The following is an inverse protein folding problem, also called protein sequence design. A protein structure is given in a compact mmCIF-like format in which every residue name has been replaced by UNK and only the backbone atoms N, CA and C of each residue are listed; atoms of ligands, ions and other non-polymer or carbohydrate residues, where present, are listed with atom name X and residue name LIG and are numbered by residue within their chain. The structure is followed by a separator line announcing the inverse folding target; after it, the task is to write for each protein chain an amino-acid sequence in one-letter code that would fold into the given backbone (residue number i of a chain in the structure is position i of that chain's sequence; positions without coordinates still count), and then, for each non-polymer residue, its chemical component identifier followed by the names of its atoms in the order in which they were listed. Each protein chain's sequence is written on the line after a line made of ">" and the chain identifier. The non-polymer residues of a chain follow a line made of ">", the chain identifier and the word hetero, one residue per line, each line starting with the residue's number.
data_IF_662310042079
#
_entry.id   IF_662310042079
#
_cell.length_a   1.000
_cell.length_b   1.000
_cell.length_c   1.000
_cell.angle_alpha   90.00
_cell.angle_beta   90.00
_cell.angle_gamma   90.00
#
_symmetry.space_group_name_H-M   'P 1'
#
loop_
_entity.id
_entity.type
_entity.pdbx_description
1 polymer ?
#
# COMPACT_ATOMS: atom_id res chain seq x y z
N UNK A 1 -20.97 71.06 -65.61
CA UNK A 1 -21.86 70.41 -64.69
C UNK A 1 -21.35 68.97 -64.32
N UNK A 2 -21.02 68.22 -65.41
CA UNK A 2 -20.69 66.80 -65.10
C UNK A 2 -19.43 66.35 -64.43
N UNK A 3 -18.27 67.16 -64.00
CA UNK A 3 -17.32 67.25 -62.70
C UNK A 3 -17.82 66.41 -61.64
N UNK A 4 -18.84 67.47 -61.00
CA UNK A 4 -19.31 67.11 -59.82
C UNK A 4 -20.29 65.62 -59.69
N UNK A 5 -20.90 65.36 -60.30
CA UNK A 5 -20.86 63.42 -60.36
C UNK A 5 -20.51 62.78 -60.03
N UNK A 6 -19.50 62.89 -61.14
CA UNK A 6 -18.49 61.43 -60.97
C UNK A 6 -17.63 61.74 -59.70
N UNK A 7 -17.44 62.85 -59.26
CA UNK A 7 -16.81 63.12 -57.56
C UNK A 7 -17.37 62.27 -56.26
N UNK A 8 -18.91 62.64 -56.66
CA UNK A 8 -19.62 62.05 -55.55
C UNK A 8 -20.19 60.62 -56.18
N UNK A 9 -20.03 60.15 -56.94
CA UNK A 9 -19.74 58.59 -56.91
C UNK A 9 -18.75 57.70 -56.42
N UNK A 10 -17.18 58.81 -57.14
CA UNK A 10 -16.06 58.10 -56.39
C UNK A 10 -16.37 57.83 -54.64
N UNK A 11 -16.69 59.03 -53.99
CA UNK A 11 -16.87 59.22 -52.60
C UNK A 11 -17.66 58.32 -52.26
N UNK A 12 -19.08 57.88 -52.43
CA UNK A 12 -20.07 57.08 -52.29
C UNK A 12 -19.37 55.31 -52.62
N UNK A 13 -18.59 55.76 -53.57
CA UNK A 13 -17.91 53.82 -53.80
C UNK A 13 -16.68 54.01 -52.89
N UNK A 14 -16.18 54.59 -52.38
CA UNK A 14 -15.22 54.34 -51.46
C UNK A 14 -15.43 54.15 -50.20
N UNK A 15 -16.50 54.89 -49.94
CA UNK A 15 -17.30 55.20 -48.57
C UNK A 15 -18.39 53.34 -48.61
N UNK A 16 -18.86 52.71 -49.56
CA UNK A 16 -19.41 51.76 -49.71
C UNK A 16 -18.00 50.61 -49.31
N UNK A 17 -16.84 50.61 -50.22
CA UNK A 17 -15.70 49.71 -49.69
C UNK A 17 -15.39 50.16 -48.28
N UNK A 18 -15.10 50.89 -47.98
CA UNK A 18 -14.74 51.11 -46.69
C UNK A 18 -15.70 50.30 -45.63
N UNK A 19 -16.68 50.44 -45.47
CA UNK A 19 -17.76 50.01 -44.97
C UNK A 19 -17.98 47.97 -45.25
N UNK A 20 -17.46 47.78 -46.33
CA UNK A 20 -17.69 46.54 -46.87
C UNK A 20 -16.27 46.19 -46.07
N UNK A 21 -14.95 46.70 -45.92
CA UNK A 21 -13.30 46.54 -45.52
C UNK A 21 -13.87 45.91 -43.72
N UNK A 22 -14.41 47.37 -43.31
CA UNK A 22 -15.11 47.30 -41.79
C UNK A 22 -16.04 46.53 -41.22
N UNK A 23 -16.86 45.68 -42.19
CA UNK A 23 -17.49 44.70 -42.20
C UNK A 23 -17.20 43.04 -41.77
N UNK A 24 -16.27 43.02 -42.90
CA UNK A 24 -15.30 41.85 -43.28
C UNK A 24 -14.14 41.73 -41.77
N UNK A 25 -13.92 42.97 -41.15
CA UNK A 25 -12.82 42.90 -40.21
C UNK A 25 -13.50 42.47 -39.11
N UNK A 26 -14.75 43.42 -38.61
CA UNK A 26 -15.51 42.74 -37.67
C UNK A 26 -15.94 41.56 -37.68
N UNK A 27 -16.10 40.69 -38.26
CA UNK A 27 -16.93 39.50 -38.64
C UNK A 27 -15.12 38.48 -38.61
N UNK A 28 -14.42 38.69 -38.50
CA UNK A 28 -13.25 38.22 -38.69
C UNK A 28 -12.71 38.34 -37.09
N UNK A 29 -13.01 39.38 -35.95
CA UNK A 29 -12.84 39.57 -35.09
C UNK A 29 -13.84 38.62 -33.92
N UNK A 30 -14.75 38.64 -34.33
CA UNK A 30 -16.27 37.84 -34.15
C UNK A 30 -15.77 36.22 -33.84
N UNK A 31 -14.92 36.14 -35.12
CA UNK A 31 -14.95 34.21 -35.18
C UNK A 31 -14.03 34.52 -34.11
N UNK A 32 -12.58 35.31 -34.33
CA UNK A 32 -11.72 35.10 -32.92
C UNK A 32 -12.31 34.85 -31.64
N UNK A 33 -13.61 36.22 -31.04
CA UNK A 33 -14.21 35.90 -29.52
C UNK A 33 -14.53 34.72 -29.34
N UNK A 34 -15.41 34.70 -30.37
CA UNK A 34 -16.26 32.94 -30.10
C UNK A 34 -15.29 31.76 -30.24
N UNK A 35 -13.82 31.90 -31.06
CA UNK A 35 -12.93 30.88 -30.79
C UNK A 35 -12.10 30.67 -29.09
N UNK A 36 -11.75 31.99 -29.13
CA UNK A 36 -11.28 32.33 -27.57
C UNK A 36 -12.35 32.08 -26.47
N UNK A 37 -13.41 32.03 -26.62
CA UNK A 37 -14.54 32.19 -25.76
C UNK A 37 -14.89 30.57 -25.46
N UNK A 38 -14.20 30.00 -26.80
CA UNK A 38 -14.84 28.54 -26.70
C UNK A 38 -13.29 27.45 -26.13
N UNK A 39 -12.14 27.90 -26.29
CA UNK A 39 -10.96 27.67 -25.40
C UNK A 39 -10.60 28.05 -24.40
N UNK A 40 -11.33 28.77 -23.60
CA UNK A 40 -11.41 29.37 -22.25
C UNK A 40 -12.40 28.76 -21.78
N UNK A 41 -13.86 27.59 -22.06
CA UNK A 41 -14.47 26.95 -21.59
C UNK A 41 -13.91 25.40 -21.13
N UNK A 42 -13.29 25.53 -22.38
CA UNK A 42 -12.51 24.14 -22.20
C UNK A 42 -11.31 24.14 -21.62
N UNK A 43 -10.28 24.97 -21.20
CA UNK A 43 -9.74 25.21 -20.34
C UNK A 43 -9.93 25.05 -18.96
N UNK A 44 -10.82 25.35 -19.01
CA UNK A 44 -11.56 25.62 -17.57
C UNK A 44 -12.33 24.09 -16.94
N UNK A 45 -12.86 23.49 -17.91
CA UNK A 45 -13.56 22.10 -17.95
C UNK A 45 -12.41 21.75 -17.37
N UNK A 46 -10.88 21.41 -18.21
CA UNK A 46 -9.93 20.63 -18.09
C UNK A 46 -9.49 20.90 -16.70
N UNK A 47 -9.29 21.69 -16.39
CA UNK A 47 -8.64 22.77 -14.85
C UNK A 47 -10.18 22.19 -13.64
N UNK A 48 -10.85 21.82 -13.76
CA UNK A 48 -11.78 21.51 -13.06
C UNK A 48 -11.92 19.82 -13.02
N UNK A 49 -11.80 19.06 -14.10
CA UNK A 49 -11.63 17.86 -14.48
C UNK A 49 -10.23 17.53 -13.17
N UNK A 50 -9.30 18.40 -13.66
CA UNK A 50 -7.98 17.74 -13.04
C UNK A 50 -7.92 17.90 -11.73
N UNK A 51 -8.69 19.03 -11.43
CA UNK A 51 -9.03 19.12 -9.45
C UNK A 51 -9.95 17.88 -9.05
N UNK A 52 -10.55 18.13 -9.44
CA UNK A 52 -11.33 16.16 -9.17
C UNK A 52 -10.38 15.16 -9.26
N UNK A 53 -9.49 15.06 -9.73
CA UNK A 53 -8.70 13.97 -10.19
C UNK A 53 -7.32 14.23 -8.80
N UNK A 54 -6.39 15.31 -8.68
CA UNK A 54 -6.14 15.64 -7.66
C UNK A 54 -6.72 15.52 -6.33
N UNK A 55 -7.58 15.95 -6.07
CA UNK A 55 -8.52 15.92 -4.64
C UNK A 55 -8.95 14.25 -4.67
N UNK A 56 -9.20 13.36 -6.02
CA UNK A 56 -9.64 11.84 -5.54
C UNK A 56 -8.16 11.02 -5.32
N UNK A 57 -6.73 11.77 -5.69
CA UNK A 57 -5.51 11.52 -5.10
C UNK A 57 -5.14 11.58 -3.65
N UNK A 58 -5.52 12.93 -2.90
CA UNK A 58 -5.03 13.38 -1.77
C UNK A 58 -6.20 12.25 -1.17
N UNK A 59 -6.99 12.20 -1.56
CA UNK A 59 -8.29 11.17 -0.57
C UNK A 59 -8.28 10.20 -0.39
N UNK A 60 -7.37 9.23 -1.62
CA UNK A 60 -6.92 7.75 -1.83
C UNK A 60 -5.51 7.90 -0.88
N UNK A 61 -4.48 8.57 -1.34
CA UNK A 61 -3.32 9.23 0.14
C UNK A 61 -3.13 8.71 1.31
N UNK A 62 -3.84 9.89 1.46
CA UNK A 62 -4.92 9.72 3.22
C UNK A 62 -5.00 8.92 3.33
N UNK A 63 -6.50 8.08 2.75
CA UNK A 63 -6.70 6.64 3.36
C UNK A 63 -5.67 5.44 3.26
N UNK A 64 -4.66 5.39 2.33
CA UNK A 64 -3.09 4.82 2.64
C UNK A 64 -2.42 5.30 3.66
N UNK A 65 -2.56 6.55 3.88
CA UNK A 65 -1.74 6.59 5.00
C UNK A 65 -2.43 5.90 6.47
N UNK A 66 -3.85 6.26 6.66
CA UNK A 66 -4.17 6.25 8.08
C UNK A 66 -4.19 4.61 8.17
N UNK A 67 -4.13 3.63 7.13
CA UNK A 67 -4.02 2.36 6.69
C UNK A 67 -2.23 1.78 7.57
N UNK A 68 -1.54 2.34 7.26
CA UNK A 68 -0.21 2.20 7.18
C UNK A 68 0.07 2.71 8.74
N UNK A 69 -0.42 3.91 8.58
CA UNK A 69 -0.53 4.04 10.84
C UNK A 69 -1.57 3.18 11.24
N UNK A 70 -2.22 2.81 11.30
CA UNK A 70 -3.26 1.69 12.12
C UNK A 70 -2.15 0.41 12.05
N UNK A 71 -1.85 0.10 10.72
CA UNK A 71 -1.11 -0.84 10.76
C UNK A 71 0.01 -1.36 11.91
N UNK A 72 1.10 0.16 11.62
CA UNK A 72 1.81 0.18 12.76
C UNK A 72 1.54 0.64 14.06
N UNK A 73 0.63 1.00 14.43
CA UNK A 73 0.14 0.77 15.66
C UNK A 73 -0.09 -0.45 16.47
N UNK A 74 -1.10 -1.25 15.59
CA UNK A 74 -0.77 -2.73 15.77
C UNK A 74 0.36 -3.61 15.97
N UNK A 75 1.37 -2.89 15.01
CA UNK A 75 2.77 -4.53 15.24
C UNK A 75 3.59 -3.70 16.19
N UNK A 76 3.47 -2.18 16.41
CA UNK A 76 4.51 -1.73 17.18
C UNK A 76 4.49 -2.43 18.82
N UNK A 77 3.67 -3.27 19.49
CA UNK A 77 3.85 -3.44 20.84
C UNK A 77 4.08 -5.35 19.96
N UNK A 78 4.20 -5.64 19.00
CA UNK A 78 4.87 -6.91 19.16
C UNK A 78 6.29 -6.89 18.85
N UNK A 79 6.91 -5.34 19.08
CA UNK A 79 8.57 -5.22 18.79
C UNK A 79 9.14 -5.88 20.39
N UNK A 80 9.88 -6.27 19.91
CA UNK A 80 10.84 -6.51 21.34
C UNK A 80 11.42 -5.28 22.02
N UNK A 81 11.35 -5.26 23.23
CA UNK A 81 11.92 -4.53 24.06
C UNK A 81 13.53 -3.71 23.67
N UNK A 82 14.51 -4.67 23.99
CA UNK A 82 15.32 -4.34 23.42
C UNK A 82 15.76 -3.77 21.85
N UNK A 83 14.48 -3.56 21.20
CA UNK A 83 14.81 -2.50 19.97
C UNK A 83 14.55 -1.33 19.65
N UNK A 84 15.19 -1.24 18.84
CA UNK A 84 15.28 0.53 18.89
C UNK A 84 14.11 1.02 18.12
N UNK A 85 13.66 -0.11 16.88
CA UNK A 85 11.95 0.30 16.76
C UNK A 85 10.90 0.44 17.70
N UNK A 86 10.88 -0.18 19.02
CA UNK A 86 10.18 -0.35 20.03
C UNK A 86 9.78 1.08 20.73
N UNK A 87 10.63 2.37 20.09
CA UNK A 87 10.52 3.56 20.35
C UNK A 87 10.16 4.51 19.26
N UNK A 88 9.14 4.37 18.32
CA UNK A 88 9.18 5.13 16.90
C UNK A 88 8.96 6.56 16.84
N UNK A 89 8.77 7.05 18.21
CA UNK A 89 9.13 8.58 18.09
C UNK A 89 10.39 8.88 18.45
N UNK A 90 11.24 7.97 19.01
CA UNK A 90 12.47 8.24 18.79
C UNK A 90 13.12 7.99 17.74
N UNK A 91 12.86 6.99 16.38
CA UNK A 91 13.07 6.99 15.40
C UNK A 91 12.73 7.89 14.36
N UNK A 92 11.48 8.78 14.50
CA UNK A 92 11.05 9.28 14.22
C UNK A 92 11.64 11.01 13.65
N UNK A 93 12.71 11.05 15.03
CA UNK A 93 12.94 12.41 15.93
C UNK A 93 14.55 12.41 14.79
N UNK A 94 14.74 11.16 14.54
CA UNK A 94 16.21 10.89 14.14
C UNK A 94 16.02 10.65 12.57
N UNK A 95 14.78 10.61 11.75
CA UNK A 95 14.83 10.06 10.56
C UNK A 95 14.70 11.64 9.66
N UNK A 96 15.45 11.87 8.18
CA UNK A 96 15.59 13.00 7.38
C UNK A 96 15.22 12.89 6.20
N UNK A 97 14.83 13.32 5.82
CA UNK A 97 13.82 13.48 4.54
C UNK A 97 14.95 13.75 3.18
N UNK A 98 14.91 12.67 2.57
CA UNK A 98 16.34 12.60 1.26
C UNK A 98 15.61 13.12 -0.11
N UNK A 99 16.11 14.74 -0.22
CA UNK A 99 15.40 15.37 -1.31
C UNK A 99 16.12 14.59 -2.90
N UNK A 100 17.46 14.80 -2.62
CA UNK A 100 17.92 13.89 -3.73
C UNK A 100 17.18 12.78 -4.20
N UNK A 101 16.87 11.78 -3.57
CA UNK A 101 16.43 10.14 -3.60
C UNK A 101 14.60 9.99 -3.17
N UNK A 102 14.19 11.17 -2.76
CA UNK A 102 13.08 11.45 -2.77
C UNK A 102 12.14 10.06 -1.72
N UNK A 103 13.12 10.00 -0.59
CA UNK A 103 12.59 9.01 0.61
C UNK A 103 13.11 9.24 2.33
N UNK A 104 12.85 9.03 3.11
CA UNK A 104 12.90 9.12 4.06
C UNK A 104 13.67 8.29 4.78
N UNK A 105 15.37 9.29 5.01
CA UNK A 105 15.83 8.18 5.60
C UNK A 105 16.11 7.79 7.22
N UNK A 106 15.74 6.52 7.04
CA UNK A 106 15.35 5.91 8.70
C UNK A 106 16.38 5.07 9.12
N UNK A 107 17.05 5.47 10.59
CA UNK A 107 17.74 4.08 11.17
C UNK A 107 17.44 2.70 11.50
N UNK A 108 18.96 2.30 10.90
CA UNK A 108 18.39 0.56 10.50
C UNK A 108 17.82 -0.02 12.36
N UNK A 109 17.59 -1.42 12.76
CA UNK A 109 17.18 -1.93 13.66
C UNK A 109 18.27 -2.21 14.29
N UNK A 110 18.41 -1.99 15.52
CA UNK A 110 19.02 -2.27 16.45
C UNK A 110 19.14 -3.38 17.53
N UNK A 111 19.96 -4.19 18.29
CA UNK A 111 18.85 -4.82 19.26
C UNK A 111 20.12 -4.04 20.42
N UNK A 112 19.30 -3.56 21.83
CA UNK A 112 20.33 -3.20 22.65
C UNK A 112 20.56 -3.98 23.79
N UNK A 113 21.38 -4.81 23.93
CA UNK A 113 22.22 -6.02 25.10
C UNK A 113 22.10 -5.39 26.05
N UNK A 114 21.70 -5.42 27.07
CA UNK A 114 21.23 -5.01 28.56
C UNK A 114 22.26 -5.67 29.44
N UNK A 115 22.99 -5.62 29.62
CA UNK A 115 23.45 -6.47 30.61
C UNK A 115 23.61 -6.42 32.20
N UNK A 116 22.60 -6.95 32.99
CA UNK A 116 22.90 -6.48 34.45
C UNK A 116 24.21 -6.35 35.52
N UNK A 117 23.72 -5.66 36.21
CA UNK A 117 25.52 -5.22 37.17
C UNK A 117 25.34 -6.41 38.19
N UNK A 118 26.46 -6.92 38.08
CA UNK A 118 27.06 -8.17 39.14
C UNK A 118 26.45 -7.48 40.10
N UNK A 119 25.82 -7.85 41.17
CA UNK A 119 25.71 -7.63 42.22
C UNK A 119 27.03 -8.52 43.26
N UNK A 120 27.70 -8.33 43.86
CA UNK A 120 28.66 -8.36 44.35
C UNK A 120 28.30 -8.97 45.77
N UNK A 121 28.09 -10.49 45.20
CA UNK A 121 27.87 -11.43 46.98
C UNK A 121 28.94 -11.78 47.79
N UNK A 122 28.95 -11.28 48.72
CA UNK A 122 30.16 -10.84 49.98
C UNK A 122 30.89 -12.61 49.87
N UNK A 123 31.96 -12.02 50.41
CA UNK A 123 32.73 -13.32 50.54
C UNK A 123 32.71 -15.08 51.13
N UNK A 124 32.56 -15.89 50.11
CA UNK A 124 31.99 -16.79 50.82
C UNK A 124 33.15 -17.87 51.67
N UNK A 125 32.86 -18.06 52.95
CA UNK A 125 33.48 -19.08 53.74
C UNK A 125 33.20 -20.25 53.32
N UNK A 126 34.50 -21.06 53.58
CA UNK A 126 33.75 -22.36 52.55
C UNK A 126 33.51 -23.38 53.74
N UNK A 127 32.86 -24.51 52.69
CA UNK A 127 32.96 -25.99 53.40
C UNK A 127 33.05 -26.91 52.23
N UNK A 128 33.93 -27.42 51.96
CA UNK A 128 33.57 -28.48 50.69
C UNK A 128 33.11 -29.94 51.16
N UNK A 129 32.13 -30.39 50.77
CA UNK A 129 32.39 -31.74 50.57
C UNK A 129 30.95 -32.21 49.85
N UNK A 130 31.33 -32.95 47.80
CA UNK A 130 31.03 -34.10 47.23
C UNK A 130 29.24 -34.23 46.97
N UNK A 131 28.85 -34.06 45.62
CA UNK A 131 28.48 -34.98 44.62
C UNK A 131 28.78 -34.72 43.56
N UNK A 132 29.01 -35.61 42.62
CA UNK A 132 29.39 -35.94 41.11
C UNK A 132 29.37 -34.37 40.35
N UNK A 133 30.74 -33.94 39.96
CA UNK A 133 30.60 -33.29 38.82
C UNK A 133 30.55 -33.56 37.72
N UNK A 134 29.35 -33.49 37.35
CA UNK A 134 29.39 -33.64 35.87
C UNK A 134 30.13 -33.20 34.69
N UNK A 135 30.98 -33.56 34.02
CA UNK A 135 30.97 -33.02 32.61
C UNK A 135 30.02 -32.01 31.98
N UNK A 136 31.03 -30.93 31.93
CA UNK A 136 29.91 -29.87 30.85
C UNK A 136 31.59 -28.90 30.23
N UNK A 137 31.79 -29.51 29.69
CA UNK A 137 32.51 -28.63 28.51
C UNK A 137 31.58 -28.03 27.49
N UNK A 138 31.29 -27.18 27.30
CA UNK A 138 30.41 -26.30 26.33
C UNK A 138 29.68 -27.05 24.76
N UNK A 139 28.68 -27.12 25.26
CA UNK A 139 28.12 -27.59 24.36
C UNK A 139 27.04 -26.78 22.88
N UNK A 140 27.20 -25.62 23.33
CA UNK A 140 26.24 -24.43 22.85
C UNK A 140 26.79 -24.14 21.36
N UNK A 141 27.86 -24.00 21.40
CA UNK A 141 28.78 -23.65 20.55
C UNK A 141 28.36 -25.18 18.83
N UNK A 142 28.21 -26.05 19.35
CA UNK A 142 27.60 -27.02 18.57
C UNK A 142 26.29 -27.71 18.21
N UNK A 143 25.70 -27.39 19.13
CA UNK A 143 24.20 -27.07 19.03
C UNK A 143 23.95 -26.13 17.80
N UNK A 144 24.57 -24.81 18.21
CA UNK A 144 24.05 -24.05 16.97
C UNK A 144 24.27 -24.21 15.95
N UNK A 145 25.66 -24.47 15.92
CA UNK A 145 26.10 -25.30 14.61
C UNK A 145 25.14 -26.38 13.61
N UNK A 146 25.14 -27.05 14.05
CA UNK A 146 23.70 -28.04 13.85
C UNK A 146 22.56 -27.65 13.85
N UNK A 147 21.93 -26.60 14.10
CA UNK A 147 20.61 -26.06 14.17
C UNK A 147 20.79 -25.02 12.63
N UNK A 148 22.26 -24.35 12.37
CA UNK A 148 22.44 -24.29 11.22
C UNK A 148 23.22 -24.75 9.98
N UNK A 149 23.68 -26.02 10.39
CA UNK A 149 23.46 -27.28 9.14
C UNK A 149 22.32 -27.61 9.01
N UNK A 150 21.09 -27.93 9.68
CA UNK A 150 19.67 -28.31 9.46
C UNK A 150 19.03 -27.04 8.86
N UNK A 151 19.01 -25.83 8.89
CA UNK A 151 18.42 -24.74 8.11
C UNK A 151 18.91 -24.81 6.66
N UNK A 152 20.65 -24.82 6.39
CA UNK A 152 21.10 -24.67 5.14
C UNK A 152 21.19 -26.19 4.21
N UNK A 153 20.62 -26.94 5.24
CA UNK A 153 19.91 -29.05 4.17
C UNK A 153 18.55 -28.02 3.52
N UNK A 154 17.89 -27.25 4.06
CA UNK A 154 16.62 -26.68 3.75
C UNK A 154 16.33 -26.42 2.23
N UNK A 155 17.39 -25.26 1.85
CA UNK A 155 17.46 -25.17 0.63
C UNK A 155 17.66 -25.47 -0.46
N UNK A 156 17.82 -27.02 -0.35
CA UNK A 156 17.70 -27.93 -1.89
C UNK A 156 16.51 -28.83 -1.69
N UNK A 157 15.74 -28.77 -0.45
CA UNK A 157 14.14 -29.64 -0.53
C UNK A 157 13.11 -27.90 -0.95
N UNK A 158 12.92 -27.61 -1.93
CA UNK A 158 11.92 -26.76 -2.83
C UNK A 158 10.44 -26.96 -1.70
N UNK A 159 10.26 -26.61 -0.72
CA UNK A 159 9.09 -26.61 -0.43
C UNK A 159 7.25 -26.34 -0.74
N UNK A 160 7.60 -25.49 -1.66
CA UNK A 160 6.36 -25.22 -2.82
C UNK A 160 6.43 -26.35 -4.01
N UNK A 161 7.66 -27.05 -4.08
CA UNK A 161 7.49 -28.64 -4.87
C UNK A 161 6.34 -29.61 -4.54
N UNK A 162 6.77 -29.90 -3.37
CA UNK A 162 5.89 -30.83 -3.11
C UNK A 162 4.14 -30.07 -2.14
N UNK A 163 4.01 -29.07 -2.55
CA UNK A 163 2.87 -28.41 -1.69
C UNK A 163 1.76 -28.51 -2.67
N UNK A 164 2.22 -28.85 -3.66
CA UNK A 164 1.09 -28.84 -5.34
C UNK A 164 1.67 -30.61 -5.28
N UNK A 165 1.77 -31.57 -4.48
CA UNK A 165 1.97 -32.63 -5.29
C UNK A 165 0.87 -33.23 -4.37
N UNK A 166 -0.49 -34.17 -5.27
CA UNK A 166 -1.21 -34.67 -5.20
C UNK A 166 -1.19 -35.46 -4.32
N UNK A 167 -1.50 -35.76 -2.70
CA UNK A 167 -0.89 -36.42 -1.65
C UNK A 167 -2.19 -37.68 -2.23
N UNK A 168 -2.98 -38.45 -2.88
CA UNK A 168 -3.53 -39.14 -3.50
C UNK A 168 -2.54 -40.16 -4.28
N UNK A 169 -2.19 -39.47 -5.20
CA UNK A 169 -1.38 -39.86 -6.45
C UNK A 169 0.07 -40.92 -5.93
N UNK A 170 0.66 -40.56 -4.35
CA UNK A 170 1.67 -40.79 -3.87
C UNK A 170 0.91 -42.01 -3.04
N UNK A 171 -0.26 -42.06 -2.43
CA UNK A 171 -0.47 -43.00 -1.89
C UNK A 171 -0.77 -44.32 -2.84
N UNK A 172 -1.50 -44.12 -3.87
CA UNK A 172 -1.69 -44.94 -4.73
C UNK A 172 -1.13 -45.74 -5.79
N UNK A 173 0.40 -45.65 -5.67
CA UNK A 173 1.31 -46.03 -6.22
C UNK A 173 2.48 -46.62 -5.40
N UNK A 174 1.79 -46.29 -4.19
CA UNK A 174 3.18 -46.66 -3.28
C UNK A 174 2.25 -47.99 -1.99
N UNK A 175 0.95 -48.49 -2.82
CA UNK A 175 0.40 -49.48 -1.78
C UNK A 175 0.95 -50.47 -2.47
N UNK A 176 1.96 -51.23 -1.83
CA UNK A 176 1.59 -52.61 -1.68
C UNK A 176 0.48 -53.49 -1.27
N UNK A 177 0.29 -54.20 -2.14
CA UNK A 177 -1.54 -54.81 -2.15
C UNK A 177 -1.39 -56.23 -1.00
N UNK A 178 -0.74 -55.96 0.29
CA UNK A 178 -0.53 -57.52 0.92
C UNK A 178 -0.83 -56.69 2.51
N UNK A 179 -1.20 -55.41 2.24
CA UNK A 179 -1.34 -54.63 4.15
C UNK A 179 -2.46 -54.40 4.62
N UNK A 180 -3.58 -53.84 3.63
CA UNK A 180 -4.92 -53.32 4.62
C UNK A 180 -5.77 -54.32 5.20
N UNK A 181 -6.12 -54.92 6.37
CA UNK A 181 -6.81 -55.28 6.90
C UNK A 181 -6.64 -55.38 8.25
N UNK A 182 -6.98 -54.20 8.80
CA UNK A 182 -6.99 -54.13 10.59
C UNK A 182 -7.04 -52.24 10.24
N UNK A 183 -8.14 -51.59 10.62
CA UNK A 183 -9.48 -51.83 11.70
C UNK A 183 -10.09 -50.72 11.45
N UNK A 184 -11.60 -50.70 11.34
CA UNK A 184 -13.04 -50.32 12.16
C UNK A 184 -12.44 -48.88 12.81
N UNK A 185 -13.14 -48.04 12.83
CA UNK A 185 -14.76 -48.24 13.12
C UNK A 185 -15.49 -46.70 12.86
N UNK A 186 -16.54 -46.55 13.10
CA UNK A 186 -17.92 -45.35 12.43
C UNK A 186 -18.24 -44.68 13.81
N UNK A 187 -19.40 -43.91 13.64
CA UNK A 187 -19.34 -42.51 14.18
C UNK A 187 -20.50 -42.36 15.12
N UNK A 188 -20.62 -41.09 15.86
CA UNK A 188 -22.10 -40.48 15.36
C UNK A 188 -22.37 -39.20 15.36
N UNK A 189 -23.20 -38.56 14.90
CA UNK A 189 -24.49 -38.20 14.10
C UNK A 189 -25.36 -37.48 15.59
N UNK A 190 -25.83 -36.33 15.34
CA UNK A 190 -27.08 -35.64 15.34
C UNK A 190 -27.42 -34.77 14.59
N UNK A 191 -28.26 -34.43 14.15
CA UNK A 191 -29.75 -33.38 14.25
C UNK A 191 -29.99 -32.04 13.36
N UNK A 192 -30.73 -32.25 12.25
CA UNK A 192 -31.37 -30.92 11.49
C UNK A 192 -32.06 -30.45 12.23
N UNK A 193 -32.93 -29.24 11.49
CA UNK A 193 -33.17 -28.80 10.47
C UNK A 193 -33.09 -27.50 9.80
N UNK A 194 -34.32 -27.45 8.70
CA UNK A 194 -33.96 -26.83 7.76
C UNK A 194 -34.64 -25.28 8.14
N UNK A 195 -34.86 -23.97 7.32
CA UNK A 195 -35.69 -23.32 6.87
C UNK A 195 -35.09 -21.17 6.84
N UNK A 196 -35.55 -20.81 5.86
CA UNK A 196 -36.43 -20.77 4.85
C UNK A 196 -35.97 -19.40 3.87
N UNK A 197 -36.24 -19.07 2.95
CA UNK A 197 -36.92 -18.05 2.13
C UNK A 197 -36.30 -16.12 2.21
N UNK A 198 -35.64 -15.37 1.68
CA UNK A 198 -35.94 -15.12 0.08
C UNK A 198 -35.45 -13.74 -0.66
N UNK A 199 -35.24 -13.65 -1.85
CA UNK A 199 -35.09 -12.19 -2.57
C UNK A 199 -35.70 -11.25 -2.04
N UNK A 200 -34.59 -10.00 -2.06
CA UNK A 200 -35.37 -8.57 -2.59
C UNK A 200 -34.54 -7.94 -2.91
N UNK A 201 -34.72 -6.96 -4.01
CA UNK A 201 -33.22 -6.20 -4.93
C UNK A 201 -33.49 -4.41 -4.09
N UNK A 202 -32.86 -3.86 -4.79
CA UNK A 202 -31.18 -2.75 -4.64
C UNK A 202 -31.87 -1.33 -4.65
N UNK A 203 -31.49 -0.70 -3.35
CA UNK A 203 -31.92 0.58 -3.94
C UNK A 203 -30.75 1.96 -2.87
N UNK A 204 -30.87 3.13 -4.21
CA UNK A 204 -30.15 4.02 -3.64
C UNK A 204 -28.54 4.36 -3.38
N UNK A 205 -28.13 5.46 -3.96
CA UNK A 205 -26.89 6.62 -3.90
C UNK A 205 -27.02 7.46 -3.00
N UNK A 206 -25.82 7.56 -2.28
CA UNK A 206 -25.98 8.51 -0.76
C UNK A 206 -25.71 10.33 -1.39
N UNK A 207 -26.66 10.96 -1.04
CA UNK A 207 -26.78 12.32 -1.22
C UNK A 207 -25.76 12.88 -0.68
N UNK A 208 -24.80 13.78 -0.97
CA UNK A 208 -24.13 14.78 -0.50
C UNK A 208 -24.33 15.60 0.33
N UNK A 209 -23.90 16.33 1.51
CA UNK A 209 -24.17 17.11 2.35
C UNK A 209 -23.29 18.70 1.69
N UNK A 210 -24.11 19.62 2.06
CA UNK A 210 -23.66 21.06 1.68
C UNK A 210 -23.25 21.67 2.79
N UNK A 211 -22.00 22.65 2.51
CA UNK A 211 -21.65 23.40 3.66
C UNK A 211 -22.40 24.48 4.04
N UNK A 212 -22.35 25.22 5.40
CA UNK A 212 -22.93 25.93 6.09
C UNK A 212 -21.45 27.06 6.13
N UNK A 213 -22.15 28.38 6.59
CA UNK A 213 -21.66 29.40 5.95
C UNK A 213 -19.98 29.72 7.32
#
# INVERSE_FOLDING_TARGET
>A
EDGGDWVLLNVYDSIQEEVRAKSKLLERMQRKLRAAEVEIKDLQSEFQLEKIDYLATIRRQERDSMLLQQLLEQVQPLIRRDCNYSNLEKIRREACWDEDNGFWKIPEPIIIKTSLPVVPTGPQNKAVRKASTADNGEPGTQEEDRYRLMLSRSDSENIASNYFRSKRASQILSTDPMKSLAHHSSPPGLGSPLSNTSAMSPTQAPEMPQPRP
#
